data_IF_843542154732
#
_entry.id   IF_843542154732
#
_cell.length_a   1.000
_cell.length_b   1.000
_cell.length_c   1.000
_cell.angle_alpha   90.00
_cell.angle_beta   90.00
_cell.angle_gamma   90.00
#
_symmetry.space_group_name_H-M   'P 1'
#
loop_
_entity.id
_entity.type
_entity.pdbx_description
1 polymer ?
#
# COMPACT_ATOMS: atom_id res chain seq x y z
N UNK A 1 1.10 -36.75 -66.41
CA UNK A 1 2.01 -37.04 -65.20
C UNK A 1 2.04 -35.69 -64.38
N UNK A 2 2.52 -35.72 -62.93
CA UNK A 2 1.78 -35.21 -61.55
C UNK A 2 2.66 -33.71 -62.35
N UNK A 3 1.82 -32.79 -61.73
CA UNK A 3 2.51 -31.24 -60.76
C UNK A 3 1.71 -31.18 -60.10
N UNK A 4 1.30 -31.06 -58.46
CA UNK A 4 0.88 -30.41 -57.68
C UNK A 4 1.51 -29.05 -57.66
N UNK A 5 0.56 -27.72 -57.32
CA UNK A 5 0.97 -26.73 -56.18
C UNK A 5 0.25 -26.31 -55.56
N UNK A 6 0.47 -26.46 -54.18
CA UNK A 6 -0.20 -26.36 -52.98
C UNK A 6 -0.86 -24.82 -53.13
N UNK A 7 -1.66 -24.48 -52.19
CA UNK A 7 -2.28 -23.14 -52.28
C UNK A 7 -1.60 -22.72 -50.55
N UNK A 8 -1.14 -21.33 -51.04
CA UNK A 8 -0.55 -20.33 -49.52
C UNK A 8 -1.96 -19.90 -49.37
N UNK A 9 -2.50 -20.25 -47.82
CA UNK A 9 -3.32 -19.44 -47.21
C UNK A 9 -2.49 -18.29 -45.97
N UNK A 10 -2.46 -17.05 -46.29
CA UNK A 10 -1.85 -16.02 -45.54
C UNK A 10 -2.88 -15.97 -44.40
N UNK A 11 -2.31 -16.53 -43.19
CA UNK A 11 -2.61 -16.69 -41.90
C UNK A 11 -2.53 -15.12 -41.14
N UNK A 12 -3.41 -14.42 -41.39
CA UNK A 12 -3.16 -12.98 -40.27
C UNK A 12 -3.72 -13.49 -38.92
N UNK A 13 -2.41 -13.83 -38.16
CA UNK A 13 -2.25 -14.11 -36.97
C UNK A 13 -3.01 -12.94 -35.94
N UNK A 14 -3.84 -12.20 -35.34
CA UNK A 14 -4.41 -11.12 -34.58
C UNK A 14 -3.49 -11.80 -33.39
N UNK A 15 -2.51 -11.36 -32.57
CA UNK A 15 -1.73 -11.13 -31.42
C UNK A 15 -2.75 -9.79 -30.73
N UNK A 16 -3.97 -10.40 -30.06
CA UNK A 16 -4.46 -9.53 -28.63
C UNK A 16 -3.61 -9.63 -27.74
N UNK A 17 -2.48 -8.98 -27.92
CA UNK A 17 -1.85 -8.66 -26.51
C UNK A 17 -2.99 -8.54 -25.44
N UNK A 18 -2.60 -9.24 -24.68
CA UNK A 18 -3.62 -9.14 -23.09
C UNK A 18 -2.15 -8.34 -22.86
N UNK A 19 -3.14 -6.56 -22.34
CA UNK A 19 -2.70 -5.33 -21.44
C UNK A 19 -2.67 -6.08 -20.34
N UNK A 20 -1.56 -6.57 -19.75
CA UNK A 20 -1.61 -6.77 -18.17
C UNK A 20 -1.61 -5.44 -17.18
N UNK A 21 -2.30 -4.84 -17.05
CA UNK A 21 -2.38 -3.48 -16.41
C UNK A 21 -1.57 -3.94 -14.74
N UNK A 22 0.03 -4.00 -14.76
CA UNK A 22 0.92 -3.87 -13.94
C UNK A 22 0.17 -3.05 -12.82
N UNK A 23 -0.31 -3.23 -11.63
CA UNK A 23 -0.78 -2.21 -10.87
C UNK A 23 0.67 -1.28 -10.06
N UNK A 24 0.36 0.06 -11.00
CA UNK A 24 1.84 0.46 -10.95
C UNK A 24 2.19 1.01 -9.47
N UNK A 25 2.22 -0.24 -8.92
CA UNK A 25 2.61 0.05 -7.05
C UNK A 25 3.73 -0.91 -6.59
N UNK A 26 3.78 -2.05 -7.22
CA UNK A 26 4.27 -3.39 -6.63
C UNK A 26 5.53 -3.48 -7.23
N UNK A 27 6.78 -3.64 -6.26
CA UNK A 27 7.98 -3.67 -7.00
C UNK A 27 8.37 -4.85 -7.52
N UNK A 28 8.89 -5.09 -8.51
CA UNK A 28 9.74 -6.27 -8.95
C UNK A 28 10.63 -7.36 -8.28
N UNK A 29 10.49 -6.89 -7.03
CA UNK A 29 11.07 -7.76 -6.17
C UNK A 29 10.15 -8.61 -5.52
N UNK A 30 8.63 -8.19 -5.35
CA UNK A 30 7.56 -8.61 -4.47
C UNK A 30 7.82 -8.51 -2.94
N UNK A 31 8.67 -7.61 -2.94
CA UNK A 31 8.88 -6.69 -1.73
C UNK A 31 9.09 -5.88 -1.28
N UNK A 32 9.04 -5.18 -0.10
CA UNK A 32 9.33 -3.55 0.56
C UNK A 32 9.45 -3.65 1.93
N UNK A 33 10.84 -3.42 2.61
CA UNK A 33 11.21 -3.75 3.50
C UNK A 33 11.85 -2.28 3.92
N UNK A 34 10.87 -1.79 4.86
CA UNK A 34 11.55 -0.12 5.65
C UNK A 34 11.91 -0.02 7.29
N UNK A 35 12.78 0.29 7.33
CA UNK A 35 13.41 1.07 8.70
C UNK A 35 12.50 1.91 9.17
N UNK A 36 11.65 1.85 9.96
CA UNK A 36 11.26 3.02 10.82
C UNK A 36 12.14 3.90 11.67
N UNK A 37 12.22 4.96 11.32
CA UNK A 37 13.51 5.99 12.30
C UNK A 37 12.69 7.24 12.66
N UNK A 38 13.11 7.65 14.29
CA UNK A 38 12.49 8.82 14.77
C UNK A 38 13.56 9.52 15.30
N UNK A 39 13.64 10.55 14.99
CA UNK A 39 14.54 11.32 15.33
C UNK A 39 16.25 11.10 14.66
N UNK A 40 16.18 10.09 13.76
CA UNK A 40 17.62 9.33 13.42
C UNK A 40 17.77 7.94 14.20
N UNK A 41 17.06 8.05 14.85
CA UNK A 41 17.25 6.22 15.77
C UNK A 41 15.88 5.77 15.55
N UNK A 42 16.82 4.37 15.20
CA UNK A 42 15.71 3.07 14.84
C UNK A 42 14.93 2.74 15.70
N UNK A 43 13.75 2.55 15.63
CA UNK A 43 12.79 2.18 16.47
C UNK A 43 11.80 1.43 16.26
N UNK A 44 12.18 0.46 14.76
CA UNK A 44 11.45 -0.24 14.19
C UNK A 44 11.55 -0.63 12.66
N UNK A 45 10.21 -1.70 12.42
CA UNK A 45 10.00 -1.97 10.96
C UNK A 45 8.69 -2.21 10.11
N UNK A 46 8.82 -1.97 9.06
CA UNK A 46 7.43 -1.76 8.22
C UNK A 46 8.03 -2.74 6.82
N UNK A 47 6.99 -4.33 7.33
CA UNK A 47 7.00 -4.55 5.61
C UNK A 47 6.14 -5.21 4.52
N UNK A 48 6.21 -5.19 3.86
CA UNK A 48 5.24 -5.10 2.83
C UNK A 48 5.83 -6.80 1.68
N UNK A 49 4.52 -7.64 1.82
CA UNK A 49 5.05 -9.10 0.79
C UNK A 49 3.76 -8.49 -0.06
N UNK A 50 4.51 -8.73 -1.38
CA UNK A 50 3.04 -9.17 -2.61
C UNK A 50 3.55 -10.17 -3.30
N UNK A 51 2.09 -11.21 -3.62
CA UNK A 51 2.08 -12.37 -4.12
C UNK A 51 0.90 -12.07 -5.32
N UNK A 52 1.76 -11.69 -6.41
CA UNK A 52 0.53 -11.67 -8.03
C UNK A 52 0.43 -13.42 -8.19
N UNK A 53 -1.27 -13.94 -8.21
CA UNK A 53 -1.05 -15.14 -8.98
C UNK A 53 -2.55 -14.89 -9.61
N UNK A 54 -2.42 -14.96 -11.31
CA UNK A 54 -3.76 -15.71 -12.15
C UNK A 54 -5.05 -14.25 -11.85
N UNK A 55 -4.19 -12.77 -11.77
CA UNK A 55 -5.24 -11.63 -11.99
C UNK A 55 -5.56 -11.22 -10.34
N UNK A 56 -5.00 -12.10 -9.12
CA UNK A 56 -5.33 -11.77 -7.92
C UNK A 56 -4.34 -11.41 -7.50
N UNK A 57 -3.82 -10.36 -6.81
CA UNK A 57 -2.74 -9.76 -5.75
C UNK A 57 -2.87 -9.53 -4.66
N UNK A 58 -2.31 -10.53 -3.85
CA UNK A 58 -2.04 -10.71 -1.93
C UNK A 58 -1.19 -9.90 -1.68
N UNK A 59 -1.27 -8.99 -0.57
CA UNK A 59 -0.62 -8.44 0.16
C UNK A 59 -0.20 -8.50 1.75
N UNK A 60 0.62 -8.88 2.27
CA UNK A 60 0.59 -9.02 3.32
C UNK A 60 1.27 -7.87 3.83
N UNK A 61 0.90 -7.40 4.97
CA UNK A 61 2.18 -6.14 5.94
C UNK A 61 2.06 -6.09 6.88
N UNK A 62 3.37 -6.38 7.72
CA UNK A 62 3.31 -6.24 9.43
C UNK A 62 4.43 -4.84 9.48
N UNK A 63 4.08 -4.24 10.71
CA UNK A 63 4.68 -3.01 11.52
C UNK A 63 5.14 -3.66 12.40
N UNK A 64 6.04 -3.38 13.02
CA UNK A 64 6.88 -3.30 14.60
C UNK A 64 7.61 -1.90 14.68
N UNK A 65 6.55 -1.29 15.68
CA UNK A 65 7.51 -0.20 16.32
C UNK A 65 7.68 -0.39 17.97
N UNK A 66 8.59 -0.49 18.81
CA UNK A 66 8.97 0.42 20.13
C UNK A 66 9.46 1.26 19.96
N UNK A 67 9.03 2.68 20.95
CA UNK A 67 10.01 3.32 21.00
C UNK A 67 10.07 3.25 22.76
N UNK A 68 11.64 3.26 22.83
CA UNK A 68 12.49 3.06 24.14
C UNK A 68 13.02 4.45 24.52
N UNK A 69 12.80 4.26 26.08
CA UNK A 69 13.60 5.55 26.92
C UNK A 69 14.25 4.61 27.82
N UNK A 70 15.43 4.91 28.04
CA UNK A 70 16.53 4.03 29.32
C UNK A 70 16.04 2.57 28.84
N UNK A 71 15.80 1.94 27.88
CA UNK A 71 15.54 0.45 27.61
C UNK A 71 14.34 -0.02 28.13
N UNK A 72 13.42 0.85 28.78
CA UNK A 72 11.99 0.53 28.57
C UNK A 72 11.12 1.30 27.13
N UNK A 73 10.41 0.36 26.97
CA UNK A 73 9.45 0.94 26.31
C UNK A 73 8.23 1.95 26.52
N UNK A 74 7.75 2.84 25.87
CA UNK A 74 7.32 4.02 26.16
C UNK A 74 5.63 3.82 25.53
N UNK A 75 6.29 3.61 23.68
CA UNK A 75 5.18 3.33 23.04
C UNK A 75 5.43 2.12 22.44
N UNK A 76 3.83 1.09 21.85
CA UNK A 76 4.33 0.10 21.20
C UNK A 76 3.60 0.41 20.10
N UNK A 77 3.74 -0.41 18.31
CA UNK A 77 2.92 -0.22 17.73
C UNK A 77 2.87 -1.75 16.79
N UNK A 78 1.60 -2.73 17.05
CA UNK A 78 2.00 -3.96 16.22
C UNK A 78 1.24 -3.55 15.30
N UNK A 79 1.01 -3.87 13.90
CA UNK A 79 0.10 -4.07 12.84
C UNK A 79 0.21 -5.32 12.14
N UNK A 80 -0.93 -6.49 11.99
CA UNK A 80 -0.55 -7.22 10.70
C UNK A 80 -1.88 -7.18 10.11
N UNK A 81 -1.64 -6.83 8.55
CA UNK A 81 -2.74 -6.42 7.40
C UNK A 81 -2.53 -7.77 6.20
N UNK A 82 -3.83 -8.10 5.92
CA UNK A 82 -3.65 -8.72 4.65
C UNK A 82 -4.35 -8.35 3.69
N UNK A 83 -4.22 -8.40 2.35
CA UNK A 83 -5.20 -7.45 1.33
C UNK A 83 -5.24 -8.42 0.31
N UNK A 84 -6.20 -8.66 -0.21
CA UNK A 84 -6.57 -9.21 -1.59
C UNK A 84 -7.29 -8.45 -2.30
N UNK A 85 -6.52 -7.98 -3.70
CA UNK A 85 -7.08 -7.55 -5.10
C UNK A 85 -7.12 -8.24 -6.11
N UNK A 86 -8.64 -8.05 -6.88
CA UNK A 86 -8.95 -8.04 -8.00
C UNK A 86 -8.84 -7.24 -9.16
N UNK A 87 -8.63 -7.27 -10.36
CA UNK A 87 -8.62 -6.02 -11.26
C UNK A 87 -8.52 -4.81 -10.60
N UNK A 88 -7.25 -4.45 -9.70
CA UNK A 88 -7.31 -3.34 -9.03
C UNK A 88 -8.27 -2.94 -7.95
N UNK A 89 -9.32 -3.50 -7.92
CA UNK A 89 -10.36 -3.31 -7.04
C UNK A 89 -9.85 -4.15 -5.73
N UNK A 90 -10.31 -3.58 -4.36
CA UNK A 90 -9.65 -4.46 -3.05
C UNK A 90 -11.24 -5.50 -3.01
N UNK A 91 -11.12 -6.28 -2.81
CA UNK A 91 -12.15 -7.45 -2.73
C UNK A 91 -12.02 -8.29 -1.20
N UNK A 92 -10.26 -8.18 -0.30
CA UNK A 92 -10.64 -8.70 0.86
C UNK A 92 -9.88 -7.70 1.58
N UNK A 93 -9.76 -7.23 3.10
CA UNK A 93 -9.18 -6.67 4.08
C UNK A 93 -9.32 -7.44 5.14
N UNK A 94 -8.48 -7.65 6.06
CA UNK A 94 -8.31 -8.61 7.44
C UNK A 94 -6.95 -7.46 8.14
N UNK A 95 -7.00 -6.84 9.00
CA UNK A 95 -5.97 -6.63 9.93
C UNK A 95 -6.21 -6.67 11.39
N UNK A 96 -5.18 -6.77 11.76
CA UNK A 96 -5.11 -6.67 13.80
C UNK A 96 -3.88 -5.45 13.91
N UNK A 97 -4.46 -4.71 15.41
CA UNK A 97 -3.48 -3.48 15.28
C UNK A 97 -3.37 -3.80 16.91
N UNK A 98 -2.64 -3.50 17.39
CA UNK A 98 -1.73 -3.16 18.99
C UNK A 98 -1.30 -1.16 18.78
N UNK A 99 -2.07 -0.87 19.45
CA UNK A 99 -1.85 0.45 19.40
C UNK A 99 -1.98 0.88 20.85
N UNK A 100 -0.57 0.61 21.85
CA UNK A 100 0.07 1.44 22.79
C UNK A 100 -1.14 0.15 23.65
N UNK A 101 -1.35 -0.51 23.76
CA UNK A 101 -1.82 -1.42 24.51
C UNK A 101 -4.20 -1.74 24.05
N UNK A 102 -4.07 -0.64 22.73
CA UNK A 102 -5.18 -0.86 22.52
C UNK A 102 -5.63 -1.43 21.37
N UNK A 103 -6.71 -2.85 21.62
CA UNK A 103 -6.78 -3.76 20.22
C UNK A 103 -7.42 -3.13 19.10
N UNK A 104 -7.12 -2.66 18.06
CA UNK A 104 -8.30 -3.30 17.06
C UNK A 104 -8.39 -4.12 15.60
N UNK A 105 -9.07 -4.04 15.21
CA UNK A 105 -9.66 -5.45 14.49
C UNK A 105 -10.43 -4.58 13.34
N UNK A 106 -10.02 -5.06 12.04
CA UNK A 106 -10.90 -4.76 10.71
C UNK A 106 -11.00 -6.07 10.01
N UNK A 107 -12.24 -6.77 9.66
CA UNK A 107 -12.63 -7.11 8.29
C UNK A 107 -13.12 -6.77 7.06
N UNK A 108 -12.97 -6.70 5.72
CA UNK A 108 -13.73 -6.58 4.93
C UNK A 108 -13.65 -7.49 4.04
N UNK A 109 -15.03 -7.67 3.12
CA UNK A 109 -15.03 -8.27 2.37
C UNK A 109 -15.98 -8.17 1.17
N UNK A 110 -15.95 -8.52 -0.15
CA UNK A 110 -16.97 -8.17 -1.43
C UNK A 110 -17.39 -9.70 -1.37
N UNK A 111 -19.36 -9.00 -0.80
CA UNK A 111 -20.24 -9.72 -1.14
C UNK A 111 -21.46 -9.08 -1.51
N UNK A 112 -21.99 -9.44 -2.41
CA UNK A 112 -23.45 -9.29 -3.38
C UNK A 112 -23.00 -7.56 -4.12
N UNK A 113 -21.66 -7.06 -4.32
CA UNK A 113 -21.34 -6.55 -5.08
C UNK A 113 -21.24 -5.28 -4.38
N UNK A 114 -20.73 -5.47 -3.08
CA UNK A 114 -20.24 -4.09 -1.91
C UNK A 114 -19.67 -4.60 -1.35
N UNK A 115 -18.82 -3.89 -0.49
CA UNK A 115 -17.64 -4.21 0.47
C UNK A 115 -18.46 -4.34 2.03
N UNK A 116 -18.46 -5.26 2.88
CA UNK A 116 -19.16 -5.03 4.00
C UNK A 116 -17.78 -5.17 5.15
N UNK A 117 -18.02 -3.93 5.80
CA UNK A 117 -17.22 -3.55 6.88
C UNK A 117 -17.17 -4.38 8.38
N UNK A 118 -16.60 -4.58 8.70
CA UNK A 118 -16.62 -5.18 10.43
C UNK A 118 -15.30 -4.83 11.42
N UNK A 119 -15.27 -3.73 11.63
CA UNK A 119 -14.31 -2.96 12.63
C UNK A 119 -14.65 -2.28 13.95
N UNK A 120 -14.15 -2.18 14.16
CA UNK A 120 -14.17 -1.48 15.66
C UNK A 120 -14.76 0.18 15.78
N UNK A 121 -13.77 0.85 14.69
CA UNK A 121 -14.55 1.83 14.11
C UNK A 121 -15.82 2.48 13.38
N UNK A 122 -16.08 1.12 12.72
CA UNK A 122 -17.26 1.14 12.04
C UNK A 122 -17.66 0.15 11.46
N UNK A 123 -19.05 -0.30 11.27
CA UNK A 123 -19.91 -1.44 10.90
C UNK A 123 -20.58 -0.93 9.50
N UNK A 124 -20.55 -2.56 8.12
CA UNK A 124 -21.85 -1.89 7.46
C UNK A 124 -21.44 -1.40 5.92
N UNK A 125 -22.13 -1.02 4.86
CA UNK A 125 -21.75 -1.13 3.64
C UNK A 125 -20.82 -0.51 3.19
N UNK A 126 -19.66 -0.75 2.68
CA UNK A 126 -18.97 0.19 1.47
C UNK A 126 -18.97 0.03 0.14
N UNK A 127 -18.26 1.03 -0.93
CA UNK A 127 -18.50 0.69 -1.72
C UNK A 127 -17.04 0.63 -2.69
N UNK A 128 -17.42 -0.38 -3.53
CA UNK A 128 -16.57 -0.77 -4.67
C UNK A 128 -15.28 -0.10 -5.08
N UNK A 129 -14.37 -0.34 -4.87
CA UNK A 129 -13.66 0.76 -5.35
C UNK A 129 -12.90 1.53 -4.12
N UNK A 130 -13.06 1.34 -3.09
CA UNK A 130 -12.76 2.16 -1.97
C UNK A 130 -10.87 1.77 -1.75
N UNK A 131 -10.19 3.03 -1.41
CA UNK A 131 -9.24 2.43 -0.83
C UNK A 131 -8.72 2.46 -0.09
N UNK A 132 -8.06 1.45 0.93
CA UNK A 132 -7.50 1.80 2.55
C UNK A 132 -6.25 2.73 2.09
N UNK A 133 -5.73 2.67 3.38
CA UNK A 133 -4.83 3.55 4.17
C UNK A 133 -3.77 3.05 3.96
N UNK A 134 -3.46 1.76 3.07
CA UNK A 134 -2.39 1.26 2.92
C UNK A 134 -1.29 1.46 2.04
N UNK A 135 -0.48 2.24 2.81
CA UNK A 135 0.50 3.53 1.88
C UNK A 135 1.58 2.86 0.54
N UNK A 136 1.30 1.53 0.20
CA UNK A 136 2.19 1.01 -0.59
C UNK A 136 1.11 1.18 -2.08
N UNK A 137 0.07 1.58 -1.65
CA UNK A 137 -0.75 1.26 -3.35
C UNK A 137 -0.93 3.22 -3.47
N UNK A 138 -0.24 3.88 -4.82
CA UNK A 138 -0.26 5.03 -5.18
C UNK A 138 -1.52 5.43 -5.57
N UNK A 139 -2.51 4.37 -5.80
CA UNK A 139 -4.21 5.65 -6.23
C UNK A 139 -4.35 6.02 -5.02
N UNK A 140 -3.88 5.72 -3.47
CA UNK A 140 -3.88 6.62 -2.39
C UNK A 140 -4.21 8.23 -2.92
N UNK A 141 -3.34 8.41 -3.47
CA UNK A 141 -2.83 10.29 -3.71
C UNK A 141 -3.99 10.29 -4.94
N UNK A 142 -5.10 9.70 -5.58
CA UNK A 142 -5.92 10.36 -6.10
C UNK A 142 -7.23 10.58 -5.50
N UNK A 143 -7.42 10.01 -4.09
CA UNK A 143 -8.20 10.08 -3.39
C UNK A 143 -8.61 11.62 -2.58
N UNK A 144 -10.45 11.20 -2.42
CA UNK A 144 -10.59 12.16 -1.06
C UNK A 144 -10.74 11.54 0.08
N UNK A 145 -10.96 10.57 0.29
CA UNK A 145 -11.39 9.78 1.32
C UNK A 145 -10.23 7.97 1.07
N UNK A 146 -10.24 7.49 2.29
CA UNK A 146 -9.71 6.30 2.34
C UNK A 146 -10.33 5.88 3.33
N UNK A 147 -10.40 4.23 3.53
CA UNK A 147 -10.76 3.71 4.60
C UNK A 147 -9.56 3.02 5.56
N UNK A 148 -9.62 3.09 6.80
CA UNK A 148 -8.79 3.12 7.87
C UNK A 148 -8.72 1.58 7.66
N UNK A 149 -7.18 1.46 7.97
CA UNK A 149 -7.06 0.10 7.79
C UNK A 149 -6.84 -0.88 9.07
N UNK A 150 -6.70 0.16 10.39
CA UNK A 150 -7.14 -0.28 11.66
C UNK A 150 -8.65 -0.68 11.86
N UNK A 151 -9.69 0.04 11.91
CA UNK A 151 -10.80 -0.05 12.22
C UNK A 151 -12.19 0.44 11.30
N UNK A 152 -11.62 0.37 10.34
CA UNK A 152 -12.92 0.42 9.33
C UNK A 152 -13.74 1.68 8.92
N UNK A 153 -12.99 2.98 9.84
CA UNK A 153 -13.69 4.11 9.37
C UNK A 153 -13.28 4.36 8.26
N UNK A 154 -14.07 5.57 7.70
CA UNK A 154 -13.77 6.53 6.41
C UNK A 154 -12.78 7.84 7.23
N UNK A 155 -11.94 8.46 6.71
CA UNK A 155 -11.03 8.85 7.08
C UNK A 155 -10.67 9.94 5.72
N UNK A 156 -11.68 11.46 5.58
CA UNK A 156 -11.43 12.16 4.71
C UNK A 156 -10.06 13.27 4.19
N UNK A 157 -9.37 13.04 3.22
CA UNK A 157 -8.09 13.62 3.02
C UNK A 157 -8.03 14.57 2.15
N UNK A 158 -6.59 15.54 2.40
CA UNK A 158 -6.78 16.34 1.06
C UNK A 158 -5.24 16.04 0.67
N UNK A 159 -5.10 15.32 -0.49
CA UNK A 159 -3.42 15.42 -1.03
C UNK A 159 -3.36 16.37 -1.68
N UNK A 160 -2.02 16.89 -2.17
CA UNK A 160 -1.61 17.78 -2.50
C UNK A 160 -0.31 17.14 -3.19
N UNK A 161 0.19 17.24 -4.43
CA UNK A 161 1.70 16.89 -5.04
C UNK A 161 2.66 17.98 -4.67
N UNK A 162 3.53 17.74 -4.31
CA UNK A 162 4.39 18.79 -3.96
C UNK A 162 5.64 19.01 -5.15
N UNK A 163 6.08 18.09 -5.60
CA UNK A 163 7.28 17.77 -6.44
C UNK A 163 7.85 16.92 -6.97
N UNK A 164 8.71 16.97 -7.62
CA UNK A 164 9.85 15.59 -7.35
C UNK A 164 10.88 16.44 -6.94
N UNK A 165 11.30 15.16 -6.24
CA UNK A 165 12.34 15.40 -4.67
C UNK A 165 13.84 14.23 -5.30
N UNK A 166 14.93 14.48 -4.49
CA UNK A 166 15.81 13.34 -4.49
C UNK A 166 15.74 12.57 -3.14
N UNK A 167 15.26 11.74 -3.00
CA UNK A 167 15.35 11.23 -1.54
C UNK A 167 16.49 10.19 -1.41
N UNK A 168 17.19 9.86 -0.56
CA UNK A 168 17.73 8.36 -0.08
C UNK A 168 16.73 6.93 0.40
N UNK A 169 17.28 6.12 -0.30
CA UNK A 169 16.39 4.59 -0.21
C UNK A 169 16.82 3.98 -0.94
N UNK A 170 17.26 2.03 -0.01
CA UNK A 170 18.48 1.59 -1.18
C UNK A 170 19.40 1.67 -0.83
N UNK A 171 19.95 2.81 -0.06
CA UNK A 171 21.51 2.76 -0.21
C UNK A 171 21.80 3.68 -1.25
N UNK A 172 20.91 4.17 -1.93
CA UNK A 172 20.94 5.54 -3.55
C UNK A 172 20.08 6.47 -2.93
N UNK A 173 20.24 7.31 -3.86
CA UNK A 173 19.51 8.64 -4.28
C UNK A 173 18.86 7.99 -5.23
N UNK A 174 17.33 8.23 -5.06
CA UNK A 174 16.38 7.73 -5.90
C UNK A 174 15.38 9.53 -6.21
N UNK A 175 15.11 9.35 -7.44
CA UNK A 175 14.07 10.69 -7.54
C UNK A 175 12.69 9.71 -7.94
N UNK A 176 12.14 10.70 -6.65
CA UNK A 176 10.98 10.81 -6.36
C UNK A 176 9.94 11.91 -6.02
N UNK A 177 8.36 11.38 -6.75
CA UNK A 177 7.43 12.40 -6.65
C UNK A 177 6.56 12.74 -5.28
N UNK A 178 7.18 13.59 -4.64
CA UNK A 178 6.37 14.11 -3.02
C UNK A 178 5.14 14.15 -3.27
N UNK A 179 4.13 13.77 -2.16
CA UNK A 179 2.53 14.11 -1.76
C UNK A 179 2.85 13.79 -0.23
N UNK A 180 1.96 15.29 0.08
CA UNK A 180 1.13 16.23 1.05
C UNK A 180 -0.08 15.47 1.58
N UNK A 181 -0.25 14.41 1.89
CA UNK A 181 -1.98 13.71 2.76
C UNK A 181 -2.08 14.75 4.39
N UNK A 182 -3.20 15.41 4.14
CA UNK A 182 -3.56 16.31 5.22
C UNK A 182 -5.26 15.35 5.71
N UNK A 183 -5.27 15.79 6.71
CA UNK A 183 -6.61 15.49 7.34
C UNK A 183 -6.80 14.49 8.36
N UNK A 184 -7.64 12.96 8.36
CA UNK A 184 -7.84 12.56 9.10
C UNK A 184 -6.56 11.46 9.28
N UNK A 185 -5.45 11.31 7.80
CA UNK A 185 -4.59 10.93 7.96
C UNK A 185 -3.36 12.02 7.75
N UNK A 186 -2.27 11.86 8.30
CA UNK A 186 -1.11 13.07 8.81
C UNK A 186 0.07 12.76 7.93
N UNK A 187 0.22 12.46 6.50
CA UNK A 187 1.57 11.64 5.46
C UNK A 187 2.33 12.91 4.72
N UNK A 188 3.70 12.64 5.08
CA UNK A 188 4.74 13.16 3.28
C UNK A 188 4.79 11.68 3.19
N UNK A 189 4.53 11.57 1.91
CA UNK A 189 4.74 9.99 0.60
C UNK A 189 5.98 10.28 -0.44
N UNK A 190 6.26 9.63 -0.90
CA UNK A 190 6.96 9.33 -1.91
C UNK A 190 7.30 8.29 -2.44
N UNK A 191 7.01 8.50 -3.70
CA UNK A 191 7.08 7.16 -4.45
C UNK A 191 8.22 7.96 -5.99
N UNK A 192 8.31 6.39 -5.79
CA UNK A 192 9.77 6.66 -7.65
C UNK A 192 8.73 6.66 -8.80
N UNK A 193 9.21 6.64 -9.79
CA UNK A 193 8.94 6.80 -11.35
C UNK A 193 7.66 5.59 -11.82
N UNK A 194 7.91 4.71 -10.92
CA UNK A 194 7.32 3.03 -11.33
C UNK A 194 6.10 3.44 -9.89
N UNK A 195 5.84 4.13 -9.32
CA UNK A 195 4.71 4.33 -8.19
C UNK A 195 4.91 3.85 -6.59
N UNK A 196 6.40 2.80 -6.83
CA UNK A 196 6.87 2.39 -5.53
C UNK A 196 6.93 3.03 -4.82
N UNK A 197 6.57 2.85 -3.42
CA UNK A 197 6.63 3.89 -1.78
C UNK A 197 7.93 3.64 -1.89
N UNK A 198 8.55 5.00 -1.42
CA UNK A 198 10.00 4.70 -1.04
C UNK A 198 10.52 5.56 0.39
N UNK A 199 9.18 6.05 0.62
CA UNK A 199 9.85 6.63 1.93
C UNK A 199 8.76 7.39 2.74
N UNK A 200 8.35 7.58 3.46
CA UNK A 200 6.85 8.23 4.09
C UNK A 200 7.60 9.09 5.11
N UNK A 201 6.66 10.28 6.07
CA UNK A 201 7.35 11.07 6.92
C UNK A 201 5.50 11.68 7.56
N UNK A 202 5.90 11.67 9.10
CA UNK A 202 5.07 11.89 9.85
C UNK A 202 5.71 13.10 11.20
N UNK A 203 4.41 13.23 11.87
CA UNK A 203 5.20 13.85 13.64
C UNK A 203 4.36 12.80 14.19
N UNK A 204 5.29 12.36 15.35
CA UNK A 204 4.45 11.67 16.12
C UNK A 204 4.01 12.50 17.12
N UNK A 205 2.72 11.94 18.00
CA UNK A 205 2.15 13.01 19.45
C UNK A 205 3.20 13.94 19.72
N UNK A 206 4.12 13.68 19.95
CA UNK A 206 4.89 14.80 20.65
C UNK A 206 5.60 15.51 19.87
N UNK A 207 5.04 15.62 18.33
CA UNK A 207 6.11 16.58 17.38
C UNK A 207 6.81 15.72 16.73
N UNK A 208 7.80 14.77 17.44
CA UNK A 208 9.29 14.18 17.16
C UNK A 208 9.17 13.76 15.43
N UNK A 209 9.49 13.86 14.58
CA UNK A 209 9.66 13.23 12.94
C UNK A 209 9.96 11.34 13.25
N UNK A 210 8.85 11.10 12.71
CA UNK A 210 8.98 9.87 11.97
C UNK A 210 8.96 9.57 11.20
N UNK A 211 9.81 8.48 9.71
CA UNK A 211 10.17 8.40 8.86
C UNK A 211 10.54 6.86 8.50
N UNK A 212 9.86 6.53 7.52
CA UNK A 212 9.80 5.12 6.94
C UNK A 212 11.01 4.99 6.22
N UNK A 213 11.93 4.93 6.23
CA UNK A 213 13.13 4.78 4.91
C UNK A 213 13.23 3.15 4.21
N UNK A 214 12.85 2.83 3.13
CA UNK A 214 13.01 2.03 1.97
C UNK A 214 14.80 1.20 1.87
N UNK A 215 15.02 -0.05 2.35
CA UNK A 215 16.21 -0.56 2.31
C UNK A 215 16.41 -1.55 1.48
#
# INVERSE_FOLDING_TARGET
MKKEIAGAVLGAGLFLGLVQTAVAAVPASGELHFTVMREGDEIGTHEIEFEQKSGTLEVEIETDVAVKVLGIALYRFEHEGHEVWRDGQLVQLNSKTNDDGKAHHLAVRLEDGKLLVDGDGRQGPEEPGVIPASLWNEELVKQSALLNTLDGSHMPVTVTRVGAEIVEAGGRNVSATHYSVTGQLNRELWYDANGVLVQVQFAGSDGSQISYILQ
#
